data_IF_512544209286
#
_entry.id   IF_512544209286
#
_cell.length_a   1.000
_cell.length_b   1.000
_cell.length_c   1.000
_cell.angle_alpha   90.00
_cell.angle_beta   90.00
_cell.angle_gamma   90.00
#
_symmetry.space_group_name_H-M   'P 1'
#
loop_
_entity.id
_entity.type
_entity.pdbx_description
1 polymer ?
#
# COMPACT_ATOMS: atom_id res chain seq x y z
N UNK A 1 6.90 -24.36 7.45
CA UNK A 1 7.06 -23.14 7.54
C UNK A 1 8.02 -22.88 8.39
N UNK A 2 8.68 -22.33 7.70
CA UNK A 2 10.18 -21.91 8.61
C UNK A 2 10.16 -20.18 9.47
N UNK A 3 10.21 -20.03 10.86
CA UNK A 3 9.87 -18.85 11.61
C UNK A 3 9.70 -17.20 11.07
N UNK A 4 11.26 -17.75 10.04
CA UNK A 4 11.12 -16.54 8.98
C UNK A 4 9.71 -15.97 8.28
N UNK A 5 9.35 -16.81 7.53
CA UNK A 5 8.19 -16.73 6.59
C UNK A 5 6.88 -16.37 7.38
N UNK A 6 6.99 -17.06 8.78
CA UNK A 6 5.55 -16.87 9.48
C UNK A 6 6.33 -15.05 9.90
N UNK A 7 7.22 -14.90 10.48
CA UNK A 7 7.44 -13.37 10.47
C UNK A 7 6.83 -12.61 9.46
N UNK A 8 7.30 -12.71 8.14
CA UNK A 8 7.22 -12.00 6.59
C UNK A 8 5.47 -12.40 6.63
N UNK A 9 4.35 -13.42 6.91
CA UNK A 9 3.54 -13.64 6.23
C UNK A 9 2.62 -12.45 7.63
N UNK A 10 3.11 -12.69 9.15
CA UNK A 10 2.23 -11.35 10.03
C UNK A 10 2.31 -10.49 9.51
N UNK A 11 3.97 -9.83 8.71
CA UNK A 11 4.15 -8.30 8.71
C UNK A 11 3.19 -7.79 7.77
N UNK A 12 3.02 -8.83 6.72
CA UNK A 12 2.42 -8.78 5.10
C UNK A 12 0.40 -8.58 5.60
N UNK A 13 0.51 -9.26 6.51
CA UNK A 13 -1.24 -9.25 7.21
C UNK A 13 -1.34 -7.62 8.17
N UNK A 14 -0.55 -7.39 8.68
CA UNK A 14 -0.27 -5.91 9.30
C UNK A 14 -0.39 -4.73 8.28
N UNK A 15 0.53 -4.86 7.35
CA UNK A 15 0.37 -3.90 6.42
C UNK A 15 -1.00 -4.02 5.38
N UNK A 16 -1.38 -4.78 5.22
CA UNK A 16 -2.48 -5.20 4.70
C UNK A 16 -3.67 -4.33 5.51
N UNK A 17 -4.03 -4.98 6.60
CA UNK A 17 -4.79 -4.35 7.63
C UNK A 17 -4.89 -2.85 7.57
N UNK A 18 -3.33 -2.57 8.51
CA UNK A 18 -3.35 -1.21 7.98
C UNK A 18 -3.74 -0.26 6.91
N UNK A 19 -3.13 -0.44 5.11
CA UNK A 19 -3.67 -0.06 4.53
C UNK A 19 -5.36 -0.07 4.32
N UNK A 20 -6.49 -1.18 4.75
CA UNK A 20 -7.00 -1.17 4.39
C UNK A 20 -7.99 -0.39 5.50
N UNK A 21 -7.72 -0.09 6.81
CA UNK A 21 -8.21 0.79 7.69
C UNK A 21 -7.61 2.07 7.67
N UNK A 22 -6.54 2.76 7.10
CA UNK A 22 -5.78 3.68 7.03
C UNK A 22 -7.26 4.42 5.96
N UNK A 23 -6.79 3.65 4.77
CA UNK A 23 -7.85 4.22 3.41
C UNK A 23 -9.50 4.24 3.78
N UNK A 24 -10.27 3.46 4.36
CA UNK A 24 -11.39 3.09 5.11
C UNK A 24 -11.19 4.55 6.12
N UNK A 25 -10.49 5.33 7.16
CA UNK A 25 -10.56 6.38 7.58
C UNK A 25 -10.44 7.46 6.53
N UNK A 26 -9.87 7.36 5.85
CA UNK A 26 -9.71 8.55 4.46
C UNK A 26 -10.76 8.55 4.02
N UNK A 27 -11.70 7.88 2.95
CA UNK A 27 -12.58 7.76 2.50
C UNK A 27 -13.79 8.30 3.80
N UNK A 28 -13.81 8.16 5.12
CA UNK A 28 -15.13 8.68 6.28
C UNK A 28 -14.50 10.15 6.68
N UNK A 29 -13.55 10.80 5.55
CA UNK A 29 -13.17 11.95 6.05
C UNK A 29 -12.29 12.19 7.66
N UNK A 30 -11.95 11.09 8.16
CA UNK A 30 -11.71 10.91 9.58
C UNK A 30 -9.83 11.21 9.21
N UNK A 31 -9.51 12.34 10.12
CA UNK A 31 -8.05 12.57 9.75
C UNK A 31 -7.13 11.56 10.79
N UNK A 32 -7.33 10.82 11.63
CA UNK A 32 -6.30 9.72 12.19
C UNK A 32 -5.11 9.12 11.38
N UNK A 33 -4.96 9.38 10.48
CA UNK A 33 -4.00 8.71 9.55
C UNK A 33 -3.29 9.79 8.72
N UNK A 34 -4.45 10.69 8.32
CA UNK A 34 -3.45 11.70 7.22
C UNK A 34 -4.55 13.14 7.75
N UNK A 35 -3.28 14.07 8.13
CA UNK A 35 -4.02 15.55 7.71
C UNK A 35 -4.31 16.14 6.67
N UNK A 36 -5.07 15.34 5.77
CA UNK A 36 -6.40 16.30 4.81
C UNK A 36 -6.73 17.31 4.79
N UNK A 37 -6.01 18.03 5.22
CA UNK A 37 -6.56 19.44 5.08
C UNK A 37 -7.15 20.49 3.58
N UNK A 38 -7.96 20.56 3.12
CA UNK A 38 -8.64 21.42 2.46
C UNK A 38 -7.21 22.66 1.94
N UNK A 39 -6.83 23.26 2.89
CA UNK A 39 -5.93 24.46 2.93
C UNK A 39 -4.90 24.26 2.56
N UNK A 40 -3.53 22.91 2.67
CA UNK A 40 -2.81 22.42 2.07
C UNK A 40 -2.58 21.92 1.02
N UNK A 41 -3.32 21.09 0.13
CA UNK A 41 -3.72 20.32 -1.04
C UNK A 41 -4.82 20.65 -1.95
N UNK A 42 -5.26 21.55 -2.06
CA UNK A 42 -6.32 22.33 -2.66
C UNK A 42 -6.64 20.70 -3.58
N UNK A 43 -7.33 21.08 -4.76
CA UNK A 43 -7.63 19.57 -5.38
C UNK A 43 -7.02 18.22 -5.39
N UNK A 44 -5.90 18.55 -5.01
CA UNK A 44 -5.01 17.28 -4.77
C UNK A 44 -5.53 16.26 -3.16
N UNK A 45 -6.24 16.71 -2.73
CA UNK A 45 -6.66 16.33 -1.26
C UNK A 45 -7.80 15.42 -1.71
N UNK A 46 -8.04 15.72 -2.73
CA UNK A 46 -9.75 14.96 -3.33
C UNK A 46 -9.31 14.04 -4.14
N UNK A 47 -8.40 13.88 -4.91
CA UNK A 47 -7.33 13.16 -5.68
C UNK A 47 -6.73 12.02 -4.78
N UNK A 48 -5.83 12.72 -3.27
CA UNK A 48 -5.62 11.55 -2.80
C UNK A 48 -6.38 11.02 -1.94
N UNK A 49 -7.91 11.17 -1.79
CA UNK A 49 -8.92 9.94 -1.02
C UNK A 49 -9.09 9.56 -1.97
N UNK A 50 -9.52 9.72 -3.15
CA UNK A 50 -9.77 8.86 -4.11
C UNK A 50 -8.96 7.69 -4.82
N UNK A 51 -7.59 8.10 -4.37
CA UNK A 51 -6.63 6.78 -4.59
C UNK A 51 -6.44 6.29 -3.85
N UNK A 52 -6.54 6.43 -2.38
CA UNK A 52 -6.65 5.42 -1.06
C UNK A 52 -8.26 4.45 -1.22
N UNK A 53 -9.08 5.21 -2.12
CA UNK A 53 -10.49 4.01 -2.41
C UNK A 53 -10.04 3.09 -3.24
N UNK A 54 -9.23 3.32 -4.53
CA UNK A 54 -9.04 2.32 -5.41
C UNK A 54 -8.42 1.15 -4.80
N UNK A 55 -7.09 1.80 -3.76
CA UNK A 55 -6.02 1.35 -3.40
C UNK A 55 -6.88 0.13 -2.59
N UNK A 56 -7.61 0.50 -1.50
CA UNK A 56 -8.42 -0.24 -0.89
C UNK A 56 -8.92 -1.99 -1.68
N UNK A 57 -9.31 -1.22 -2.83
CA UNK A 57 -10.10 -2.04 -3.64
C UNK A 57 -8.91 -3.04 -4.36
N UNK A 58 -8.14 -2.27 -4.98
CA UNK A 58 -7.02 -3.05 -5.35
C UNK A 58 -6.33 -4.13 -4.55
N UNK A 59 -6.43 -3.94 -2.92
CA UNK A 59 -5.70 -4.50 -1.95
C UNK A 59 -6.06 -5.86 -1.88
N UNK A 60 -7.69 -5.45 -1.64
CA UNK A 60 -8.90 -6.76 -1.49
C UNK A 60 -8.53 -7.70 -2.75
N UNK A 61 -8.50 -7.00 -3.79
CA UNK A 61 -8.70 -7.89 -5.79
C UNK A 61 -7.56 -8.48 -5.80
N UNK A 62 -6.23 -7.96 -5.13
CA UNK A 62 -4.92 -8.15 -5.03
C UNK A 62 -4.59 -9.95 -4.10
N UNK A 63 -5.19 -9.03 -2.96
CA UNK A 63 -4.79 -10.65 -1.76
C UNK A 63 -6.14 -11.71 -2.26
N UNK A 64 -7.12 -11.34 -2.55
CA UNK A 64 -8.14 -12.22 -3.11
C UNK A 64 -7.60 -13.07 -4.31
N UNK A 65 -7.17 -13.03 -5.13
CA UNK A 65 -6.55 -13.53 -6.46
C UNK A 65 -5.17 -14.17 -5.89
N UNK A 66 -4.23 -13.78 -5.07
CA UNK A 66 -3.48 -14.68 -4.40
C UNK A 66 -3.86 -15.36 -3.57
N UNK A 67 -4.83 -15.74 -3.21
CA UNK A 67 -5.80 -16.82 -2.14
C UNK A 67 -6.80 -17.93 -3.24
N UNK A 68 -7.08 -17.23 -4.29
CA UNK A 68 -8.14 -18.32 -4.99
C UNK A 68 -6.73 -18.89 -6.12
N UNK A 69 -6.28 -17.94 -6.67
CA UNK A 69 -5.07 -18.58 -7.58
C UNK A 69 -3.61 -19.21 -7.32
N UNK A 70 -3.63 -19.15 -5.77
CA UNK A 70 -2.18 -19.16 -5.16
C UNK A 70 -0.80 -18.18 -5.98
N UNK A 71 -1.18 -17.30 -6.38
CA UNK A 71 -0.37 -16.49 -7.26
C UNK A 71 0.43 -15.69 -6.53
N UNK A 72 1.36 -15.77 -5.71
CA UNK A 72 2.01 -14.79 -4.84
C UNK A 72 2.76 -13.20 -5.73
N UNK A 73 2.62 -14.06 -6.68
CA UNK A 73 3.66 -13.17 -7.98
C UNK A 73 2.55 -11.72 -7.75
N UNK A 74 0.96 -11.77 -7.97
CA UNK A 74 0.43 -10.34 -7.57
C UNK A 74 0.85 -9.86 -6.49
N UNK A 75 1.27 -10.18 -5.44
CA UNK A 75 1.29 -9.65 -4.41
C UNK A 75 2.80 -8.78 -4.23
N UNK A 76 3.73 -9.15 -4.85
CA UNK A 76 4.97 -8.39 -5.29
C UNK A 76 4.96 -7.37 -6.28
N UNK A 77 4.06 -8.06 -7.29
CA UNK A 77 3.63 -6.92 -8.45
C UNK A 77 3.09 -5.76 -7.35
N UNK A 78 2.41 -5.49 -6.89
CA UNK A 78 1.33 -4.80 -6.05
C UNK A 78 2.23 -4.46 -4.87
N UNK A 79 3.23 -4.79 -4.59
CA UNK A 79 4.44 -4.26 -3.87
C UNK A 79 4.76 -2.72 -4.38
N UNK A 80 5.58 -3.46 -5.86
CA UNK A 80 6.14 -2.88 -6.39
C UNK A 80 5.93 -1.65 -6.94
N UNK A 81 4.55 -1.30 -7.42
CA UNK A 81 3.75 -0.49 -8.16
C UNK A 81 3.36 0.02 -6.46
N UNK A 82 3.08 0.17 -5.19
CA UNK A 82 3.07 0.87 -4.19
C UNK A 82 4.32 1.58 -4.20
N UNK A 83 5.48 1.04 -4.07
CA UNK A 83 7.00 1.85 -3.94
C UNK A 83 7.15 2.85 -5.27
N UNK A 84 6.41 2.58 -6.37
CA UNK A 84 6.53 3.36 -7.77
C UNK A 84 5.13 4.22 -6.88
N UNK A 85 4.59 4.47 -6.88
CA UNK A 85 3.15 5.59 -6.61
C UNK A 85 3.65 6.55 -5.52
N UNK A 86 4.45 6.24 -4.09
CA UNK A 86 4.79 7.18 -3.18
C UNK A 86 5.92 7.84 -3.72
N UNK A 87 6.97 7.16 -4.87
CA UNK A 87 7.76 7.84 -5.27
C UNK A 87 7.76 8.62 -6.27
N UNK A 88 6.64 8.12 -7.21
CA UNK A 88 5.92 9.43 -7.93
C UNK A 88 5.54 10.81 -7.35
N UNK A 89 4.68 10.27 -6.34
CA UNK A 89 3.62 11.50 -5.71
C UNK A 89 5.04 12.40 -5.27
N UNK A 90 6.08 12.20 -4.16
CA UNK A 90 7.13 12.55 -4.01
C UNK A 90 7.67 13.33 -4.89
N UNK A 91 7.82 13.00 -5.85
CA UNK A 91 8.44 13.43 -7.26
C UNK A 91 7.55 14.73 -7.55
N UNK A 92 6.42 14.36 -8.27
CA UNK A 92 5.35 15.25 -8.41
C UNK A 92 5.22 16.89 -7.47
N UNK A 93 5.38 16.23 -6.36
CA UNK A 93 5.09 16.87 -5.17
C UNK A 93 5.95 18.21 -4.75
N UNK A 94 7.22 17.56 -5.00
CA UNK A 94 8.49 18.16 -5.04
C UNK A 94 8.53 19.13 -5.93
N UNK A 95 8.26 19.03 -7.31
CA UNK A 95 8.19 19.71 -8.52
C UNK A 95 7.47 20.91 -8.61
N UNK A 96 6.26 20.78 -7.96
CA UNK A 96 5.25 21.37 -7.30
C UNK A 96 5.11 21.92 -6.32
N UNK A 97 6.24 22.45 -5.49
CA UNK A 97 6.45 22.85 -4.26
C UNK A 97 4.93 22.24 -3.35
N UNK A 98 4.30 21.54 -3.51
CA UNK A 98 3.22 20.77 -3.23
C UNK A 98 3.75 19.97 -1.44
N UNK A 99 3.14 20.50 -0.17
CA UNK A 99 3.43 19.30 0.86
C UNK A 99 2.84 18.46 0.82
N UNK A 100 3.37 17.40 1.29
CA UNK A 100 2.31 16.27 1.47
C UNK A 100 2.63 15.16 2.50
N UNK A 101 1.78 14.61 3.68
CA UNK A 101 1.64 14.34 4.92
C UNK A 101 3.01 13.01 4.51
N UNK A 102 3.58 13.10 5.80
CA UNK A 102 4.92 12.02 5.82
C UNK A 102 4.04 10.60 6.06
N UNK A 103 2.74 10.83 6.95
CA UNK A 103 2.54 9.21 6.81
C UNK A 103 1.80 8.92 5.99
N UNK A 104 1.77 9.36 4.22
CA UNK A 104 1.55 8.82 3.24
C UNK A 104 2.73 7.81 2.94
N UNK A 105 3.81 8.72 2.80
CA UNK A 105 5.50 8.19 2.81
C UNK A 105 6.01 6.66 3.83
N UNK A 106 5.26 6.87 4.88
CA UNK A 106 5.22 5.82 5.73
C UNK A 106 4.41 4.97 5.68
N UNK A 107 3.38 4.81 5.23
CA UNK A 107 2.30 3.87 5.23
C UNK A 107 2.67 3.38 3.54
N UNK A 108 2.93 4.08 2.55
CA UNK A 108 3.13 3.18 1.29
C UNK A 108 4.67 2.86 1.21
N UNK A 109 5.25 2.73 1.94
CA UNK A 109 6.59 2.52 1.71
C UNK A 109 7.28 1.14 2.66
N UNK A 110 6.48 1.02 3.96
CA UNK A 110 5.93 -0.15 4.92
C UNK A 110 5.16 -0.90 4.22
N UNK A 111 4.18 -0.94 3.56
CA UNK A 111 3.12 -2.07 2.90
C UNK A 111 3.69 -2.11 1.34
N UNK A 112 4.41 -1.53 0.64
CA UNK A 112 5.23 -1.91 -0.41
C UNK A 112 6.41 -2.97 -0.48
N UNK A 113 7.24 -2.49 0.93
CA UNK A 113 8.48 -3.35 1.27
C UNK A 113 7.69 -4.82 1.63
N UNK A 114 6.64 -4.40 2.45
CA UNK A 114 6.00 -5.91 2.97
C UNK A 114 5.36 -6.64 2.06
N UNK A 115 4.43 -6.34 1.15
CA UNK A 115 4.60 -6.81 -0.03
C UNK A 115 4.91 -7.48 -0.81
N UNK A 116 6.11 -6.50 -1.71
CA UNK A 116 6.77 -7.16 -2.14
C UNK A 116 8.28 -8.08 -1.83
N UNK A 117 8.22 -8.17 -0.44
CA UNK A 117 8.80 -9.35 0.19
C UNK A 117 8.26 -10.27 0.40
N UNK A 118 6.99 -10.40 0.93
CA UNK A 118 6.51 -11.75 1.22
C UNK A 118 5.84 -12.17 -0.07
N UNK A 119 5.50 -11.15 -1.33
CA UNK A 119 4.98 -11.58 -2.21
C UNK A 119 6.37 -12.30 -2.94
N UNK A 120 7.68 -11.70 -3.09
CA UNK A 120 8.76 -12.49 -3.85
C UNK A 120 9.21 -14.22 -3.21
N UNK A 121 8.97 -14.09 -1.85
CA UNK A 121 9.78 -15.15 -1.47
C UNK A 121 8.51 -16.00 -1.58
N UNK A 122 7.49 -15.82 -1.77
CA UNK A 122 6.33 -16.78 -1.88
C UNK A 122 6.49 -17.18 -3.61
N UNK A 123 6.77 -16.52 -3.93
CA UNK A 123 6.90 -16.63 -5.48
C UNK A 123 7.76 -17.56 -5.65
N UNK A 124 9.16 -17.40 -5.61
CA UNK A 124 10.66 -18.05 -5.81
C UNK A 124 10.04 -20.14 -4.51
N UNK A 125 9.26 -19.96 -3.94
CA UNK A 125 8.80 -21.16 -3.41
C UNK A 125 7.88 -21.53 -4.08
N UNK A 126 6.59 -20.90 -4.75
CA UNK A 126 6.05 -21.51 -5.88
C UNK A 126 6.51 -22.16 -6.86
N UNK A 127 7.75 -21.81 -7.47
CA UNK A 127 8.32 -22.28 -8.82
C UNK A 127 9.43 -23.34 -8.56
N UNK A 128 9.70 -23.77 -7.21
CA UNK A 128 10.82 -24.87 -6.30
C UNK A 128 9.56 -25.77 -6.44
N UNK A 129 8.46 -26.14 -6.19
CA UNK A 129 7.54 -27.27 -5.71
C UNK A 129 6.76 -27.52 -7.45
#
# INVERSE_FOLDING_TARGET
MNFLQLLLQINFNVAVILLLISGAATIFGNTLFFEDSSDLYGPLANNMRLMMFYLCLIQIAAYSFYKLSNSPEALAALGVFLLLLIGSLEFYCSINQIEIDENYRQLFIYSGLSHLLYGGCAAMRHQQN
#
